data_IF_703234413836
#
_entry.id   IF_703234413836
#
_cell.length_a   1.000
_cell.length_b   1.000
_cell.length_c   1.000
_cell.angle_alpha   90.00
_cell.angle_beta   90.00
_cell.angle_gamma   90.00
#
_symmetry.space_group_name_H-M   'P 1'
#
loop_
_entity.id
_entity.type
_entity.pdbx_description
1 polymer ?
#
# COMPACT_ATOMS: atom_id res chain seq x y z
N UNK A 1 13.14 -18.00 -3.88
CA UNK A 1 11.88 -17.24 -3.94
C UNK A 1 11.14 -17.70 -3.14
N UNK A 2 11.13 -16.86 -2.11
CA UNK A 2 10.20 -17.60 -0.84
C UNK A 2 10.67 -16.05 0.25
N UNK A 3 9.69 -16.06 0.89
CA UNK A 3 10.17 -15.12 2.24
C UNK A 3 9.41 -13.51 2.11
N UNK A 4 8.16 -12.96 1.59
CA UNK A 4 7.40 -11.89 2.10
C UNK A 4 6.43 -12.36 2.80
N UNK A 5 6.31 -13.56 3.61
CA UNK A 5 5.30 -13.91 3.92
C UNK A 5 5.41 -12.74 5.16
N UNK A 6 4.13 -12.66 5.84
CA UNK A 6 3.54 -11.54 7.01
C UNK A 6 5.27 -11.20 7.97
N UNK A 7 4.75 -9.69 7.30
CA UNK A 7 5.41 -8.42 8.27
C UNK A 7 4.46 -8.06 8.79
N UNK A 8 4.07 -9.09 10.13
CA UNK A 8 3.16 -8.77 11.25
C UNK A 8 4.00 -8.05 12.51
N UNK A 9 4.81 -7.03 11.95
CA UNK A 9 5.81 -5.95 12.74
C UNK A 9 6.68 -5.33 13.19
N UNK A 10 5.21 -4.14 12.56
CA UNK A 10 5.74 -2.92 13.02
C UNK A 10 4.25 -1.97 12.94
N UNK A 11 4.07 -1.69 14.03
CA UNK A 11 3.09 -0.38 13.91
C UNK A 11 3.79 1.04 13.70
N UNK A 12 3.50 1.72 12.29
CA UNK A 12 3.78 2.03 11.91
C UNK A 12 4.90 2.24 10.64
N UNK A 13 4.73 0.85 9.91
CA UNK A 13 5.35 0.40 8.44
C UNK A 13 4.19 0.34 7.31
N UNK A 14 4.92 1.42 6.44
CA UNK A 14 4.05 1.23 4.92
C UNK A 14 3.74 0.10 4.82
N UNK A 15 3.79 -1.20 5.11
CA UNK A 15 3.65 -2.37 4.68
C UNK A 15 1.98 -2.57 4.89
N UNK A 16 1.65 -2.45 6.31
CA UNK A 16 -0.34 -2.16 6.83
C UNK A 16 -0.68 -1.27 5.78
N UNK A 17 -0.95 -0.07 5.23
CA UNK A 17 -1.88 0.37 4.85
C UNK A 17 -1.30 0.12 3.24
N UNK A 18 0.20 -0.30 2.46
CA UNK A 18 -0.03 -0.60 1.27
C UNK A 18 -0.85 -2.45 1.06
N UNK A 19 -0.74 -3.29 2.25
CA UNK A 19 -1.61 -4.17 1.77
C UNK A 19 -3.04 -4.09 2.20
N UNK A 20 -3.53 -3.20 3.01
CA UNK A 20 -4.82 -2.60 2.92
C UNK A 20 -5.75 -2.03 1.77
N UNK A 21 -4.85 -1.57 1.57
CA UNK A 21 -5.12 -0.90 -0.06
C UNK A 21 -5.36 -1.55 -1.00
N UNK A 22 -4.17 -2.55 -1.21
CA UNK A 22 -4.68 -3.44 -1.92
C UNK A 22 -5.93 -4.78 -1.84
N UNK A 23 -5.89 -4.86 -0.62
CA UNK A 23 -7.23 -5.63 -0.55
C UNK A 23 -8.66 -4.83 -1.03
N UNK A 24 -8.30 -3.41 -0.64
CA UNK A 24 -9.93 -2.44 -0.69
C UNK A 24 -9.79 -2.42 -1.84
N UNK A 25 -8.77 -2.08 -2.87
CA UNK A 25 -9.15 -2.00 -4.50
C UNK A 25 -9.66 -3.20 -5.19
N UNK A 26 -9.78 -4.77 -4.79
CA UNK A 26 -9.97 -6.11 -5.08
C UNK A 26 -11.69 -6.06 -4.48
N UNK A 27 -11.65 -5.29 -3.38
CA UNK A 27 -13.55 -4.90 -3.15
C UNK A 27 -14.11 -4.38 -3.91
N UNK A 28 -13.32 -3.65 -4.69
CA UNK A 28 -14.06 -2.41 -5.71
C UNK A 28 -14.19 -1.34 -4.88
N UNK A 29 -13.38 -0.89 -3.14
CA UNK A 29 -13.75 0.22 -2.68
C UNK A 29 -12.14 0.91 -3.20
N UNK A 30 -12.54 1.96 -3.79
CA UNK A 30 -11.81 2.58 -4.87
C UNK A 30 -11.23 3.70 -4.15
N UNK A 31 -11.78 4.48 -3.25
CA UNK A 31 -11.82 5.73 -2.83
C UNK A 31 -10.88 5.17 -1.50
N UNK A 32 -10.87 4.60 -0.68
CA UNK A 32 -10.47 3.83 0.51
C UNK A 32 -8.83 3.34 -0.25
N UNK A 33 -9.46 2.65 -1.40
CA UNK A 33 -8.07 2.12 -1.55
C UNK A 33 -6.99 3.13 -1.62
N UNK A 34 -7.01 4.20 -2.41
CA UNK A 34 -6.44 5.36 -2.83
C UNK A 34 -5.56 5.87 -1.56
N UNK A 35 -6.60 6.16 -0.55
CA UNK A 35 -6.53 6.68 0.72
C UNK A 35 -5.12 6.39 1.43
N UNK A 36 -5.26 4.42 1.67
CA UNK A 36 -4.61 3.82 2.19
C UNK A 36 -3.22 3.73 1.14
N UNK A 37 -3.36 3.12 -0.06
CA UNK A 37 -2.20 3.44 -0.89
C UNK A 37 -0.99 4.87 -0.68
N UNK A 38 -2.03 5.83 -0.85
CA UNK A 38 -1.17 7.19 -0.28
C UNK A 38 -0.62 7.12 1.08
N UNK A 39 -1.15 6.91 1.61
CA UNK A 39 -0.60 6.52 3.30
C UNK A 39 0.71 6.18 3.29
N UNK A 40 0.41 4.26 2.91
CA UNK A 40 1.98 3.62 2.35
C UNK A 40 3.13 4.53 1.65
N UNK A 41 2.20 5.28 0.83
CA UNK A 41 3.57 6.18 -0.57
C UNK A 41 4.36 6.98 0.87
N UNK A 42 3.47 7.50 1.99
CA UNK A 42 3.76 8.70 2.62
C UNK A 42 4.93 8.10 3.42
N UNK A 43 4.38 7.19 3.91
CA UNK A 43 5.48 6.40 5.14
C UNK A 43 6.36 5.06 4.34
N UNK A 44 6.47 5.54 3.20
CA UNK A 44 7.62 4.32 2.27
C UNK A 44 8.97 5.27 2.23
N UNK A 45 10.39 4.79 2.67
CA UNK A 45 11.28 5.63 2.58
C UNK A 45 11.90 5.69 1.09
N UNK A 46 11.61 4.36 0.34
CA UNK A 46 12.09 4.05 -0.84
C UNK A 46 11.31 5.31 -1.98
N UNK A 47 12.15 5.79 -2.42
CA UNK A 47 11.84 6.33 -4.01
C UNK A 47 10.90 5.65 -4.97
N UNK A 48 11.23 4.50 -5.14
CA UNK A 48 11.26 3.69 -6.29
C UNK A 48 9.65 3.02 -5.72
N UNK A 49 9.89 2.24 -4.57
CA UNK A 49 8.44 2.00 -3.87
C UNK A 49 7.86 2.81 -3.94
N UNK A 50 7.47 3.70 -3.58
CA UNK A 50 6.95 5.27 -3.22
C UNK A 50 6.00 5.53 -4.25
N UNK A 51 6.98 5.51 -5.52
CA UNK A 51 6.55 5.77 -6.55
C UNK A 51 5.36 3.95 -7.53
N UNK A 52 5.93 3.31 -7.16
CA UNK A 52 4.61 2.16 -7.52
C UNK A 52 3.76 2.44 -6.85
N UNK A 53 3.71 2.51 -5.22
CA UNK A 53 2.72 2.72 -4.22
C UNK A 53 1.56 4.02 -4.95
N UNK A 54 1.87 5.26 -5.43
CA UNK A 54 1.32 6.16 -5.94
C UNK A 54 0.66 6.00 -7.35
N UNK A 55 1.12 5.03 -8.43
CA UNK A 55 0.55 4.78 -9.49
C UNK A 55 -0.31 3.64 -8.96
N UNK A 56 -0.19 3.32 -8.29
CA UNK A 56 -1.09 1.98 -7.74
C UNK A 56 -2.88 3.08 -7.49
N UNK A 57 -2.07 3.85 -6.35
CA UNK A 57 -3.55 4.99 -6.03
C UNK A 57 -4.03 5.67 -7.09
N UNK A 58 -3.58 5.72 -7.74
CA UNK A 58 -4.15 6.66 -9.37
C UNK A 58 -4.82 6.04 -10.37
N UNK A 59 -4.32 4.28 -10.15
CA UNK A 59 -5.06 3.68 -11.00
C UNK A 59 -6.29 2.85 -9.91
N UNK A 60 -6.07 2.84 -9.00
CA UNK A 60 -7.33 2.90 -7.81
C UNK A 60 -8.79 3.66 -7.81
N UNK A 61 -8.32 5.46 -8.29
CA UNK A 61 -9.62 6.19 -8.07
C UNK A 61 -10.05 6.32 -9.54
#
# INVERSE_FOLDING_TARGET
MDELVASNRLPGSHLLPGVRGELLARLGRTAEAQAELELAARLCRNLRERAVLLRKAAAAG
#
